data_IF_873594929497
#
_entry.id   IF_873594929497
#
_cell.length_a   1.000
_cell.length_b   1.000
_cell.length_c   1.000
_cell.angle_alpha   90.00
_cell.angle_beta   90.00
_cell.angle_gamma   90.00
#
_symmetry.space_group_name_H-M   'P 1'
#
loop_
_entity.id
_entity.type
_entity.pdbx_description
1 polymer ?
#
# COMPACT_ATOMS: atom_id res chain seq x y z
N UNK A 1 -44.87 25.48 10.23
CA UNK A 1 -44.07 26.25 9.17
C UNK A 1 -42.84 26.28 9.44
N UNK A 2 -41.80 26.35 9.39
CA UNK A 2 -40.57 26.82 10.15
C UNK A 2 -40.09 28.14 9.53
N UNK A 3 -40.21 28.78 10.28
CA UNK A 3 -40.14 30.59 10.60
C UNK A 3 -38.20 30.75 9.99
N UNK A 4 -37.14 29.70 9.87
CA UNK A 4 -35.95 30.06 9.57
C UNK A 4 -35.55 29.16 8.30
N UNK A 5 -35.98 29.50 7.11
CA UNK A 5 -36.18 28.54 5.91
C UNK A 5 -34.52 28.87 5.63
N UNK A 6 -34.45 30.27 6.15
CA UNK A 6 -32.23 30.17 5.53
C UNK A 6 -31.40 29.13 6.14
N UNK A 7 -31.99 28.57 7.37
CA UNK A 7 -31.16 27.88 7.60
C UNK A 7 -31.00 25.72 7.55
N UNK A 8 -31.89 26.16 6.28
CA UNK A 8 -32.25 24.78 5.25
C UNK A 8 -30.81 25.35 4.69
N UNK A 9 -30.88 26.22 3.81
CA UNK A 9 -29.67 26.71 2.67
C UNK A 9 -28.67 25.96 2.41
N UNK A 10 -27.99 25.93 3.85
CA UNK A 10 -26.72 24.69 3.62
C UNK A 10 -27.08 23.40 3.45
N UNK A 11 -28.01 22.74 3.63
CA UNK A 11 -28.40 21.95 3.70
C UNK A 11 -28.97 21.45 2.56
N UNK A 12 -29.50 22.25 1.67
CA UNK A 12 -30.31 22.36 0.14
C UNK A 12 -28.91 22.24 -0.30
N UNK A 13 -27.89 22.97 -0.28
CA UNK A 13 -27.01 23.48 -1.17
C UNK A 13 -25.67 21.64 -1.39
N UNK A 14 -25.59 21.50 0.29
CA UNK A 14 -25.05 19.98 0.03
C UNK A 14 -25.88 18.77 -0.26
N UNK A 15 -27.01 18.48 -0.33
CA UNK A 15 -28.14 18.00 -0.93
C UNK A 15 -27.26 17.39 -2.70
N UNK A 16 -28.00 19.01 -2.56
CA UNK A 16 -27.28 19.15 -4.33
C UNK A 16 -26.06 18.99 -4.91
N UNK A 17 -25.28 19.18 -3.98
CA UNK A 17 -23.90 19.17 -4.49
C UNK A 17 -23.49 17.91 -4.19
N UNK A 18 -24.09 16.74 -3.04
CA UNK A 18 -23.71 15.43 -3.29
C UNK A 18 -24.32 14.63 -4.09
N UNK A 19 -26.03 14.87 -4.61
CA UNK A 19 -26.32 14.65 -6.01
C UNK A 19 -25.83 14.67 -7.06
N UNK A 20 -25.18 15.99 -7.42
CA UNK A 20 -24.06 15.65 -8.42
C UNK A 20 -22.68 15.24 -8.33
N UNK A 21 -22.35 15.37 -7.66
CA UNK A 21 -21.17 14.22 -7.17
C UNK A 21 -21.15 12.85 -7.40
N UNK A 22 -22.41 12.55 -6.78
CA UNK A 22 -23.17 10.86 -7.23
C UNK A 22 -23.30 10.63 -8.70
N UNK A 23 -23.82 11.57 -8.95
CA UNK A 23 -24.38 11.15 -10.81
C UNK A 23 -22.91 11.21 -11.82
N UNK A 24 -21.51 12.51 -11.00
CA UNK A 24 -20.73 12.17 -12.07
C UNK A 24 -19.73 11.04 -11.52
N UNK A 25 -19.66 10.55 -10.41
CA UNK A 25 -19.42 9.56 -9.58
C UNK A 25 -19.59 8.22 -10.30
N UNK A 26 -20.60 8.11 -10.94
CA UNK A 26 -21.40 6.92 -11.50
C UNK A 26 -20.29 6.23 -12.25
N UNK A 27 -20.22 4.45 -12.28
CA UNK A 27 -19.41 4.17 -12.78
C UNK A 27 -19.44 4.06 -14.41
N UNK A 28 -20.27 3.81 -14.93
CA UNK A 28 -20.69 5.03 -16.37
C UNK A 28 -19.67 5.96 -16.71
N UNK A 29 -19.57 6.84 -16.21
CA UNK A 29 -18.12 7.90 -16.24
C UNK A 29 -17.14 7.78 -15.97
N UNK A 30 -17.07 7.05 -15.17
CA UNK A 30 -15.71 6.24 -14.60
C UNK A 30 -14.62 6.68 -15.48
N UNK A 31 -14.44 5.96 -16.43
CA UNK A 31 -13.97 5.41 -17.77
C UNK A 31 -13.37 7.27 -18.28
N UNK A 32 -14.45 8.22 -18.09
CA UNK A 32 -14.05 9.17 -18.49
C UNK A 32 -13.34 10.42 -17.98
N UNK A 33 -13.37 10.12 -16.31
CA UNK A 33 -12.84 11.00 -15.64
C UNK A 33 -11.69 10.26 -15.03
N UNK A 34 -11.45 8.90 -14.37
CA UNK A 34 -10.94 8.70 -13.49
C UNK A 34 -9.18 8.72 -14.11
N UNK A 35 -8.09 9.02 -13.25
CA UNK A 35 -7.12 9.04 -13.19
C UNK A 35 -6.08 8.43 -12.95
N UNK A 36 -6.48 7.26 -11.57
CA UNK A 36 -5.53 6.48 -11.41
C UNK A 36 -5.90 5.23 -11.15
N UNK A 37 -5.88 4.32 -11.26
CA UNK A 37 -5.71 2.53 -11.52
C UNK A 37 -5.84 1.93 -10.22
N UNK A 38 -5.04 2.61 -8.75
CA UNK A 38 -4.30 2.10 -7.49
C UNK A 38 -5.10 1.64 -7.12
N UNK A 39 -7.24 2.00 -7.00
CA UNK A 39 -8.27 2.13 -6.32
C UNK A 39 -8.52 0.44 -6.75
N UNK A 40 -8.05 0.01 -8.08
CA UNK A 40 -8.04 -1.52 -8.13
C UNK A 40 -7.82 -2.03 -7.18
N UNK A 41 -6.18 -1.90 -6.71
CA UNK A 41 -5.41 -2.34 -5.93
C UNK A 41 -5.99 -3.14 -4.31
N UNK A 42 -6.83 -2.26 -4.22
CA UNK A 42 -7.68 -2.34 -2.41
C UNK A 42 -8.99 -2.76 -2.84
N UNK A 43 -9.85 -2.36 -3.91
CA UNK A 43 -10.70 -2.79 -3.57
C UNK A 43 -10.89 -4.77 -4.78
N UNK A 44 -9.80 -5.29 -5.03
CA UNK A 44 -9.36 -6.44 -5.28
C UNK A 44 -8.97 -7.34 -3.86
N UNK A 45 -8.91 -6.50 -2.80
CA UNK A 45 -8.65 -7.44 -1.54
C UNK A 45 -9.43 -8.12 -1.36
N UNK A 46 -10.80 -7.11 -1.16
CA UNK A 46 -12.13 -8.22 -0.75
C UNK A 46 -12.41 -9.22 -1.11
N UNK A 47 -11.84 -8.79 -2.74
CA UNK A 47 -12.13 -10.48 -3.26
C UNK A 47 -11.53 -11.42 -3.16
N UNK A 48 -9.75 -11.01 -3.32
CA UNK A 48 -8.65 -11.69 -2.25
C UNK A 48 -9.07 -12.13 -1.21
N UNK A 49 -9.44 -11.56 -0.04
CA UNK A 49 -9.80 -12.32 1.18
C UNK A 49 -10.34 -13.44 1.23
N UNK A 50 -12.04 -13.09 0.34
CA UNK A 50 -12.31 -14.38 0.21
C UNK A 50 -12.33 -15.66 -0.30
N UNK A 51 -11.56 -15.56 -1.29
CA UNK A 51 -10.77 -16.61 -2.22
C UNK A 51 -9.73 -16.65 -1.23
N UNK A 52 -9.16 -16.15 0.13
CA UNK A 52 -7.83 -17.05 0.71
C UNK A 52 -9.27 -18.08 1.95
N UNK A 53 -10.00 -16.81 1.91
CA UNK A 53 -10.95 -17.83 3.04
C UNK A 53 -11.49 -19.24 2.21
N UNK A 54 -11.91 -19.01 1.51
CA UNK A 54 -12.39 -20.37 0.29
C UNK A 54 -11.15 -21.54 0.18
N UNK A 55 -10.15 -21.03 -0.12
CA UNK A 55 -8.76 -21.64 -0.29
C UNK A 55 -8.32 -22.40 1.21
N UNK A 56 -8.51 -21.30 2.43
CA UNK A 56 -7.66 -22.50 3.25
C UNK A 56 -8.76 -23.39 3.96
N UNK A 57 -10.03 -23.70 3.46
CA UNK A 57 -11.24 -24.44 4.07
C UNK A 57 -10.45 -25.98 3.14
N UNK A 58 -9.89 -25.47 2.02
CA UNK A 58 -9.26 -26.85 1.23
C UNK A 58 -8.58 -27.83 1.94
N UNK A 59 -8.16 -29.16 2.34
CA UNK A 59 -8.11 -30.52 2.65
C UNK A 59 -6.15 -30.73 2.38
N UNK A 60 -6.08 -30.41 1.19
CA UNK A 60 -5.21 -31.05 -0.06
C UNK A 60 -4.76 -29.65 -0.08
N UNK A 61 -4.60 -28.59 0.74
CA UNK A 61 -4.24 -27.28 0.11
C UNK A 61 -2.48 -27.31 0.33
N UNK A 62 -1.60 -26.32 -0.54
CA UNK A 62 -0.66 -25.61 -0.15
C UNK A 62 -0.48 -24.87 0.81
N UNK A 63 0.73 -24.53 1.50
CA UNK A 63 0.92 -23.68 2.64
C UNK A 63 0.49 -22.15 1.81
N UNK A 64 0.34 -20.82 2.48
CA UNK A 64 -0.42 -20.16 2.10
C UNK A 64 0.63 -18.91 2.75
N UNK A 65 1.79 -18.19 2.31
CA UNK A 65 1.77 -16.74 2.35
C UNK A 65 0.97 -15.39 2.26
N UNK A 66 0.86 -15.06 3.61
CA UNK A 66 0.43 -13.92 3.13
C UNK A 66 0.79 -12.63 2.96
N UNK A 67 1.71 -11.61 2.47
CA UNK A 67 2.24 -10.37 2.22
C UNK A 67 1.08 -9.54 2.39
N UNK A 68 1.43 -8.40 3.49
CA UNK A 68 0.92 -7.00 3.36
C UNK A 68 2.15 -5.86 3.04
N UNK A 69 2.07 -5.86 1.97
CA UNK A 69 3.30 -4.51 1.28
C UNK A 69 2.80 -3.40 0.74
N UNK A 70 3.52 -2.57 0.79
CA UNK A 70 3.31 -1.61 -0.09
C UNK A 70 3.35 -1.49 -1.32
N UNK A 71 3.74 -0.53 -2.55
CA UNK A 71 3.99 -0.79 -3.88
C UNK A 71 5.15 -1.37 -4.46
N UNK A 72 6.15 -1.97 -3.52
CA UNK A 72 7.24 -2.39 -3.48
C UNK A 72 6.92 -3.55 -4.03
N UNK A 73 5.86 -4.07 -3.01
CA UNK A 73 5.94 -5.64 -3.24
C UNK A 73 4.64 -6.18 -4.13
N UNK A 74 4.69 -5.02 -5.24
CA UNK A 74 2.99 -5.84 -5.85
C UNK A 74 3.60 -6.38 -6.88
N UNK A 75 4.77 -6.78 -7.37
CA UNK A 75 4.88 -7.47 -9.15
C UNK A 75 5.46 -9.16 -8.93
N UNK A 76 5.08 -9.47 -7.56
CA UNK A 76 5.72 -10.98 -7.49
C UNK A 76 4.76 -11.63 -8.61
N UNK A 77 5.35 -12.85 -9.14
CA UNK A 77 5.13 -14.09 -10.10
C UNK A 77 4.19 -15.92 -9.25
N UNK A 78 3.24 -15.64 -8.80
CA UNK A 78 2.51 -16.72 -8.30
C UNK A 78 3.02 -18.05 -9.32
N UNK A 79 3.01 -17.83 -10.86
CA UNK A 79 3.24 -19.28 -11.85
C UNK A 79 4.76 -19.53 -11.61
N UNK A 80 5.85 -18.19 -11.13
CA UNK A 80 7.43 -18.27 -10.62
C UNK A 80 7.31 -19.31 -9.76
N UNK A 81 6.50 -18.71 -8.10
CA UNK A 81 6.40 -18.89 -7.01
C UNK A 81 6.39 -20.75 -6.93
N UNK A 82 5.00 -21.06 -7.41
CA UNK A 82 4.32 -21.99 -7.78
C UNK A 82 5.06 -23.11 -7.84
N UNK A 83 6.03 -22.94 -9.22
CA UNK A 83 7.27 -23.92 -9.88
C UNK A 83 8.24 -24.19 -9.10
N UNK A 84 8.68 -22.99 -8.38
CA UNK A 84 9.85 -23.15 -7.61
C UNK A 84 9.86 -23.65 -5.91
N UNK A 85 8.89 -23.41 -5.39
CA UNK A 85 8.17 -23.63 -4.05
C UNK A 85 7.04 -24.42 -4.31
N UNK A 86 7.09 -25.67 -4.22
CA UNK A 86 5.44 -26.30 -4.89
C UNK A 86 4.74 -26.50 -3.64
N UNK A 87 5.18 -26.61 -2.44
CA UNK A 87 4.12 -26.21 -1.19
C UNK A 87 3.62 -25.09 -0.55
N UNK A 88 4.31 -23.78 -1.67
CA UNK A 88 3.74 -22.90 -1.20
C UNK A 88 2.70 -22.20 -2.24
N UNK A 89 1.81 -21.46 -1.64
CA UNK A 89 0.57 -20.14 -2.76
C UNK A 89 1.12 -18.95 -1.98
N UNK A 90 1.24 -17.78 -2.65
CA UNK A 90 1.43 -16.29 -2.18
C UNK A 90 -0.21 -15.54 -2.38
N UNK A 91 -0.74 -14.99 -1.52
CA UNK A 91 -2.11 -13.89 -1.55
C UNK A 91 -0.99 -13.24 -0.80
N UNK A 92 -1.39 -11.67 -2.19
CA UNK A 92 -0.37 -10.90 -1.86
C UNK A 92 -1.25 -9.65 -1.24
N UNK A 93 -1.74 -9.18 0.03
CA UNK A 93 -2.82 -8.22 0.30
C UNK A 93 -1.60 -6.82 0.12
N UNK A 94 -0.51 -6.54 -0.53
CA UNK A 94 0.23 -5.42 -0.81
C UNK A 94 -0.46 -4.72 -1.77
N UNK A 95 -0.51 -3.29 -1.42
CA UNK A 95 -1.35 -1.98 -2.15
C UNK A 95 0.06 -1.03 -1.82
N UNK A 96 -0.58 -0.29 -2.78
CA UNK A 96 0.38 1.56 -2.78
C UNK A 96 -0.16 2.08 -1.60
N UNK A 97 1.29 2.85 -0.94
CA UNK A 97 1.19 3.31 0.04
C UNK A 97 0.72 2.40 1.65
N UNK A 98 0.91 1.30 1.20
CA UNK A 98 0.57 0.15 2.35
C UNK A 98 1.08 0.27 3.67
N UNK A 99 0.54 0.03 4.82
CA UNK A 99 0.72 0.89 6.28
C UNK A 99 0.00 0.29 7.38
N UNK A 100 0.81 0.45 8.39
CA UNK A 100 0.57 -0.18 9.36
C UNK A 100 -1.13 -0.25 10.02
N UNK A 101 -1.33 0.31 9.61
CA UNK A 101 -2.63 0.76 10.09
C UNK A 101 -4.23 -0.22 9.00
N UNK A 102 -3.10 0.01 7.59
CA UNK A 102 -3.80 -1.42 7.08
C UNK A 102 -3.57 -2.69 7.05
N UNK A 103 -2.64 -3.09 7.66
CA UNK A 103 -1.94 -4.02 8.34
C UNK A 103 -3.10 -4.46 9.08
N UNK A 104 -3.32 -4.21 10.69
CA UNK A 104 -4.33 -3.72 11.33
C UNK A 104 -5.44 -4.01 10.87
N UNK A 105 -6.26 -3.31 10.11
CA UNK A 105 -7.40 -3.07 9.40
C UNK A 105 -7.66 -5.14 9.31
N UNK A 106 -6.68 -5.21 8.45
CA UNK A 106 -6.75 -7.06 7.33
C UNK A 106 -6.81 -7.52 8.82
N UNK A 107 -6.03 -7.95 10.03
CA UNK A 107 -5.77 -8.46 10.89
C UNK A 107 -6.88 -8.60 11.66
N UNK A 108 -7.47 -7.50 12.07
CA UNK A 108 -8.65 -7.34 12.44
C UNK A 108 -10.04 -8.36 12.22
N UNK A 109 -10.00 -8.30 10.75
CA UNK A 109 -10.55 -9.12 10.06
C UNK A 109 -10.21 -10.84 10.08
N UNK A 110 -9.71 -11.00 9.86
CA UNK A 110 -8.45 -12.20 9.63
C UNK A 110 -9.18 -12.98 11.11
N UNK A 111 -8.47 -12.41 12.08
CA UNK A 111 -9.31 -12.47 13.80
C UNK A 111 -10.78 -12.79 13.89
N UNK A 112 -11.19 -12.02 13.30
CA UNK A 112 -12.65 -11.68 13.48
C UNK A 112 -13.42 -12.95 12.61
N UNK A 113 -12.95 -13.72 11.61
CA UNK A 113 -13.23 -14.41 10.73
C UNK A 113 -12.77 -15.91 10.81
N UNK A 114 -11.47 -16.10 11.67
CA UNK A 114 -10.80 -17.14 11.91
C UNK A 114 -9.72 -17.65 10.96
N UNK A 115 -9.51 -16.46 9.83
CA UNK A 115 -8.49 -16.87 8.74
C UNK A 115 -7.14 -16.99 9.27
N UNK A 116 -7.13 -18.32 9.19
CA UNK A 116 -5.11 -18.56 9.65
C UNK A 116 -4.60 -18.87 8.29
N UNK A 117 -3.48 -18.14 7.80
CA UNK A 117 -2.88 -18.41 6.36
C UNK A 117 -1.23 -18.87 7.81
N UNK A 118 -0.71 -19.97 6.77
CA UNK A 118 0.60 -20.52 7.33
C UNK A 118 2.03 -19.34 8.17
N UNK A 119 1.67 -18.50 6.55
CA UNK A 119 2.90 -17.23 7.06
C UNK A 119 2.22 -16.12 6.91
N UNK A 120 2.34 -15.12 7.47
CA UNK A 120 2.51 -13.65 7.64
C UNK A 120 3.57 -12.81 7.19
N UNK A 121 3.74 -12.16 6.21
CA UNK A 121 4.88 -10.98 6.05
C UNK A 121 4.39 -9.63 6.09
N UNK A 122 4.60 -8.67 6.51
CA UNK A 122 4.31 -6.93 7.14
C UNK A 122 5.71 -6.73 6.72
N UNK A 123 5.41 -5.59 5.44
CA UNK A 123 6.42 -4.21 5.12
C UNK A 123 6.62 -3.50 5.88
N UNK A 124 8.07 -3.07 6.08
CA UNK A 124 8.63 -2.02 7.22
C UNK A 124 9.48 -1.21 6.45
N UNK A 125 9.06 0.07 5.97
CA UNK A 125 9.68 1.26 5.22
C UNK A 125 9.75 2.44 6.07
N UNK A 126 10.72 3.40 5.96
CA UNK A 126 10.90 5.12 6.38
C UNK A 126 9.98 5.32 5.95
N UNK A 127 9.54 5.60 4.90
CA UNK A 127 8.96 6.76 4.13
C UNK A 127 7.09 6.27 4.94
N UNK A 128 6.62 5.33 5.54
CA UNK A 128 5.75 4.98 6.14
C UNK A 128 5.59 5.17 7.60
N UNK A 129 6.51 5.65 8.08
CA UNK A 129 7.05 6.19 9.23
C UNK A 129 7.29 7.53 9.39
N UNK A 130 7.28 8.13 8.62
CA UNK A 130 7.23 10.03 8.30
C UNK A 130 5.99 10.43 8.71
N UNK A 131 5.52 11.11 9.32
CA UNK A 131 4.58 11.99 9.64
C UNK A 131 4.90 13.26 9.01
N UNK A 132 5.99 14.19 8.92
CA UNK A 132 6.13 15.21 8.01
C UNK A 132 6.56 15.34 6.84
N UNK A 133 6.03 14.05 5.52
CA UNK A 133 6.28 14.14 4.50
C UNK A 133 5.94 15.16 3.54
N UNK A 134 6.12 15.61 2.35
CA UNK A 134 5.51 16.67 1.89
C UNK A 134 4.77 16.19 0.69
N UNK A 135 4.67 14.66 0.77
CA UNK A 135 4.24 13.89 -0.32
C UNK A 135 3.15 12.82 0.65
N UNK A 136 2.12 13.16 0.75
CA UNK A 136 1.25 12.13 1.68
C UNK A 136 0.56 10.70 1.50
N UNK A 137 1.17 10.00 1.91
CA UNK A 137 0.82 8.01 1.30
C UNK A 137 -0.57 8.64 1.64
N UNK A 138 -1.26 8.71 1.33
CA UNK A 138 -2.98 9.24 1.78
C UNK A 138 -4.17 7.96 1.18
N UNK A 139 -3.41 7.25 -0.06
CA UNK A 139 -4.30 6.14 -0.42
C UNK A 139 -4.90 5.12 0.33
N UNK A 140 -4.02 4.35 1.36
CA UNK A 140 -4.78 3.82 2.39
C UNK A 140 -5.62 3.99 2.99
N UNK A 141 -5.70 5.31 3.31
CA UNK A 141 -6.68 5.97 4.03
C UNK A 141 -7.94 6.02 3.75
N UNK A 142 -8.24 6.30 2.38
CA UNK A 142 -9.40 6.61 1.94
C UNK A 142 -9.91 5.49 0.96
N UNK A 143 -8.99 4.32 0.38
CA UNK A 143 -9.44 3.26 -0.43
C UNK A 143 -9.30 1.80 0.06
N UNK A 144 -8.71 2.20 1.36
CA UNK A 144 -8.09 0.40 2.22
C UNK A 144 -9.11 0.43 3.31
N UNK A 145 -9.17 1.46 4.02
CA UNK A 145 -10.03 1.74 5.22
C UNK A 145 -11.74 1.47 5.21
N UNK A 146 -12.02 1.03 5.97
CA UNK A 146 -13.37 1.01 6.22
C UNK A 146 -14.01 2.16 7.61
N UNK A 147 -14.95 2.69 7.33
CA UNK A 147 -15.38 3.94 8.30
C UNK A 147 -15.46 3.47 9.38
N UNK A 148 -15.59 2.27 9.98
CA UNK A 148 -16.07 1.53 11.34
C UNK A 148 -14.59 1.44 12.09
N UNK A 149 -13.97 0.81 10.94
CA UNK A 149 -12.01 0.44 11.35
C UNK A 149 -12.23 2.15 12.29
N UNK A 150 -11.85 3.31 10.85
CA UNK A 150 -11.17 4.60 11.55
C UNK A 150 -12.21 4.96 12.78
N UNK A 151 -13.33 4.75 13.22
CA UNK A 151 -13.79 5.23 13.72
C UNK A 151 -13.48 4.17 15.13
N UNK A 152 -13.04 3.49 15.07
CA UNK A 152 -12.62 2.49 16.12
C UNK A 152 -11.00 2.85 16.82
N UNK A 153 -10.20 3.61 15.69
CA UNK A 153 -8.90 4.01 16.07
C UNK A 153 -8.88 4.98 15.47
N UNK A 154 -9.71 6.16 16.31
CA UNK A 154 -9.82 7.89 15.97
C UNK A 154 -8.21 8.34 16.48
N UNK A 155 -8.22 7.74 17.55
CA UNK A 155 -6.98 8.55 18.47
C UNK A 155 -5.48 8.17 17.74
N UNK A 156 -5.31 7.43 16.51
CA UNK A 156 -4.30 6.50 16.08
C UNK A 156 -4.18 7.91 14.48
N UNK A 157 -5.00 8.75 14.41
CA UNK A 157 -5.21 9.73 12.80
C UNK A 157 -5.19 11.80 13.31
N UNK A 158 -4.78 11.94 12.69
CA UNK A 158 -5.07 13.53 12.83
C UNK A 158 -6.35 14.28 12.54
N UNK A 159 -6.66 15.40 12.78
CA UNK A 159 -7.54 16.20 12.59
C UNK A 159 -7.93 16.12 11.13
N UNK A 160 -6.64 16.96 10.57
CA UNK A 160 -6.75 16.69 8.72
C UNK A 160 -6.42 15.85 8.21
N UNK A 161 -6.41 14.35 8.83
CA UNK A 161 -6.68 12.99 7.93
C UNK A 161 -8.01 12.56 8.26
N UNK A 162 -8.57 12.80 9.46
CA UNK A 162 -10.24 12.73 9.37
C UNK A 162 -10.84 13.09 8.77
N UNK A 163 -11.16 14.41 8.92
CA UNK A 163 -11.52 15.68 7.86
C UNK A 163 -11.42 15.12 6.39
N UNK A 164 -10.13 14.99 5.65
CA UNK A 164 -9.79 14.06 4.47
C UNK A 164 -10.49 13.18 4.03
N UNK A 165 -10.57 12.04 4.90
CA UNK A 165 -11.30 10.94 5.37
C UNK A 165 -12.76 10.83 5.08
N UNK A 166 -13.35 11.96 5.86
CA UNK A 166 -14.74 11.84 5.49
C UNK A 166 -15.15 12.95 4.37
N UNK A 167 -14.65 13.86 3.85
CA UNK A 167 -14.61 14.45 2.61
C UNK A 167 -14.33 13.27 1.42
N UNK A 168 -13.35 12.59 1.35
CA UNK A 168 -12.96 12.08 0.27
C UNK A 168 -14.02 10.59 0.16
N UNK A 169 -14.49 10.40 1.43
CA UNK A 169 -15.61 9.08 1.41
C UNK A 169 -16.97 9.34 1.37
N UNK A 170 -17.32 11.42 1.41
CA UNK A 170 -18.69 10.95 1.04
C UNK A 170 -18.32 11.95 -0.50
N UNK A 171 -17.67 12.83 -1.21
CA UNK A 171 -17.45 13.41 -1.97
C UNK A 171 -16.57 12.45 -3.08
N UNK A 172 -16.92 11.71 -3.90
CA UNK A 172 -15.98 10.54 -4.67
C UNK A 172 -15.19 12.09 -5.96
N UNK A 173 -15.71 13.32 -6.44
CA UNK A 173 -14.71 14.16 -7.34
C UNK A 173 -14.17 14.82 -6.21
N UNK A 174 -14.20 14.23 -5.00
CA UNK A 174 -12.51 15.24 -3.98
C UNK A 174 -11.93 13.75 -3.85
N UNK A 175 -12.10 12.94 -4.20
CA UNK A 175 -11.45 11.49 -4.11
C UNK A 175 -10.34 11.66 -5.44
N UNK A 176 -11.22 11.77 -6.68
CA UNK A 176 -10.81 11.54 -8.18
C UNK A 176 -11.36 12.54 -8.63
N UNK A 177 -10.60 13.66 -8.48
CA UNK A 177 -10.85 14.90 -9.05
C UNK A 177 -10.84 14.76 -10.92
N UNK A 178 -11.89 14.98 -11.13
CA UNK A 178 -11.91 14.84 -12.67
C UNK A 178 -11.08 16.15 -13.41
N UNK A 179 -10.56 15.54 -14.05
CA UNK A 179 -9.87 17.25 -15.12
C UNK A 179 -10.96 17.30 -16.65
N UNK A 180 -11.07 18.18 -16.93
CA UNK A 180 -11.65 18.69 -17.99
C UNK A 180 -11.23 18.36 -18.52
N UNK A 181 -9.79 18.43 -19.58
CA UNK A 181 -8.80 18.35 -20.26
C UNK A 181 -8.67 16.48 -20.20
N UNK A 182 -9.07 15.56 -19.26
CA UNK A 182 -9.14 14.51 -19.62
C UNK A 182 -10.26 13.53 -19.83
N UNK A 183 -11.48 14.67 -19.59
CA UNK A 183 -12.60 13.88 -19.84
C UNK A 183 -13.18 14.64 -21.20
N UNK A 184 -12.94 15.66 -21.77
CA UNK A 184 -12.55 16.08 -23.27
C UNK A 184 -11.72 15.22 -24.05
N UNK A 185 -10.28 14.71 -23.85
CA UNK A 185 -9.86 13.98 -24.75
C UNK A 185 -10.50 12.36 -24.47
N UNK A 186 -11.09 12.01 -23.48
CA UNK A 186 -11.52 10.85 -23.42
C UNK A 186 -13.11 10.39 -24.38
N UNK A 187 -13.81 11.68 -24.45
CA UNK A 187 -14.95 11.58 -25.33
C UNK A 187 -14.74 12.22 -26.57
N UNK A 188 -13.69 12.71 -27.19
CA UNK A 188 -13.73 12.44 -28.59
C UNK A 188 -13.84 11.35 -28.96
N UNK A 189 -13.70 11.24 -30.20
CA UNK A 189 -13.60 10.12 -31.00
C UNK A 189 -14.39 8.92 -30.90
N UNK A 190 -15.82 9.33 -30.61
CA UNK A 190 -16.51 8.12 -30.30
C UNK A 190 -16.01 7.49 -28.72
N UNK A 191 -15.22 8.23 -28.32
CA UNK A 191 -14.85 7.39 -26.48
C UNK A 191 -14.11 6.24 -26.55
N UNK A 192 -13.27 6.53 -27.59
CA UNK A 192 -12.09 5.31 -27.94
C UNK A 192 -10.73 5.52 -26.49
N UNK A 193 -10.58 6.23 -26.46
CA UNK A 193 -9.58 6.34 -25.24
C UNK A 193 -10.30 5.81 -23.98
N UNK A 194 -11.28 6.39 -23.77
CA UNK A 194 -12.06 5.91 -22.86
C UNK A 194 -12.28 4.14 -22.42
N UNK A 195 -12.89 3.36 -23.44
CA UNK A 195 -12.82 2.17 -24.22
C UNK A 195 -11.72 1.70 -23.58
N UNK A 196 -10.78 2.43 -24.29
CA UNK A 196 -9.28 1.94 -24.15
C UNK A 196 -9.09 1.85 -22.43
N UNK A 197 -9.36 3.05 -21.62
CA UNK A 197 -8.75 2.58 -20.32
C UNK A 197 -10.15 1.63 -19.50
N UNK A 198 -11.05 1.38 -19.74
CA UNK A 198 -12.54 0.67 -19.42
C UNK A 198 -11.15 -0.94 -19.47
N UNK A 199 -10.65 -1.28 -20.93
CA UNK A 199 -10.14 -2.75 -21.48
C UNK A 199 -8.85 -3.28 -20.08
N UNK A 200 -8.31 -1.83 -20.15
CA UNK A 200 -6.94 -1.38 -19.01
C UNK A 200 -7.13 -2.18 -17.80
N UNK A 201 -8.36 -1.33 -17.63
CA UNK A 201 -8.93 -1.68 -15.63
C UNK A 201 -9.21 -3.36 -15.55
N UNK A 202 -9.74 -3.60 -16.78
CA UNK A 202 -10.46 -5.00 -16.54
C UNK A 202 -8.76 -5.76 -16.74
N UNK A 203 -8.15 -5.62 -17.74
CA UNK A 203 -7.32 -6.65 -17.85
C UNK A 203 -6.12 -6.76 -16.54
N UNK A 204 -5.90 -5.85 -15.86
CA UNK A 204 -5.59 -5.50 -14.32
C UNK A 204 -6.28 -6.16 -13.19
N UNK A 205 -7.50 -5.98 -13.38
CA UNK A 205 -8.47 -6.80 -12.48
C UNK A 205 -8.28 -8.47 -12.21
N UNK A 206 -8.74 -9.04 -13.88
CA UNK A 206 -8.24 -10.44 -14.14
C UNK A 206 -6.83 -10.87 -13.96
N UNK A 207 -5.48 -9.69 -14.25
CA UNK A 207 -4.53 -10.13 -13.78
C UNK A 207 -4.11 -10.21 -12.22
N UNK A 208 -4.54 -9.40 -11.79
CA UNK A 208 -4.91 -9.56 -9.84
C UNK A 208 -5.61 -10.72 -9.55
N UNK A 209 -6.79 -11.20 -10.10
CA UNK A 209 -7.50 -12.71 -9.70
C UNK A 209 -6.02 -13.38 -10.26
N UNK A 210 -5.78 -13.33 -11.37
CA UNK A 210 -4.40 -14.54 -11.61
C UNK A 210 -3.50 -15.23 -10.84
N UNK A 211 -3.26 -13.90 -10.45
CA UNK A 211 -2.24 -13.26 -9.87
C UNK A 211 -1.98 -13.39 -7.92
N UNK A 212 -3.51 -13.72 -7.69
CA UNK A 212 -4.25 -13.77 -6.59
C UNK A 212 -3.41 -12.70 -5.50
N UNK A 213 -3.41 -11.23 -6.12
CA UNK A 213 -3.11 -9.88 -5.69
C UNK A 213 -2.00 -8.84 -6.37
N UNK A 214 -1.24 -10.17 -6.76
CA UNK A 214 0.36 -9.07 -7.19
C UNK A 214 0.00 -8.70 -8.59
N UNK A 215 0.03 -7.49 -9.12
CA UNK A 215 0.32 -6.60 -10.47
C UNK A 215 0.71 -6.72 -11.38
N UNK A 216 1.26 -8.11 -11.42
CA UNK A 216 2.46 -8.48 -12.52
C UNK A 216 2.15 -8.60 -13.58
N UNK A 217 2.71 -8.35 -14.51
CA UNK A 217 2.21 -8.77 -16.05
C UNK A 217 3.01 -9.00 -16.83
N UNK A 218 3.01 -10.55 -17.98
CA UNK A 218 4.37 -10.36 -18.59
C UNK A 218 4.70 -9.42 -19.99
N UNK A 219 3.81 -7.93 -19.96
CA UNK A 219 3.89 -7.11 -20.60
C UNK A 219 4.69 -6.01 -19.72
N UNK A 220 4.46 -6.11 -18.45
CA UNK A 220 5.16 -5.20 -17.48
C UNK A 220 6.38 -4.80 -17.85
N UNK A 221 6.69 -3.89 -18.26
CA UNK A 221 8.01 -2.57 -19.22
C UNK A 221 9.38 -3.51 -17.61
N UNK A 222 10.18 -3.36 -18.11
CA UNK A 222 11.49 -4.31 -17.63
C UNK A 222 12.24 -3.17 -17.80
N UNK A 223 11.71 -1.65 -17.08
CA UNK A 223 12.36 -0.25 -17.15
C UNK A 223 13.76 -0.61 -15.74
N UNK A 224 14.78 -0.33 -16.10
CA UNK A 224 16.22 -0.12 -15.43
C UNK A 224 17.08 0.99 -15.79
N UNK A 225 16.59 2.13 -14.54
CA UNK A 225 17.20 3.12 -14.72
C UNK A 225 18.65 2.99 -14.77
N UNK A 226 19.34 3.98 -15.93
CA UNK A 226 20.60 4.02 -15.40
C UNK A 226 21.22 4.61 -14.43
N UNK A 227 22.15 4.22 -13.82
CA UNK A 227 22.73 4.94 -12.73
C UNK A 227 22.72 6.07 -11.90
N UNK A 228 23.24 7.45 -13.04
CA UNK A 228 23.33 8.75 -12.98
C UNK A 228 21.98 9.19 -13.18
N UNK A 229 20.87 8.56 -13.34
CA UNK A 229 19.27 8.58 -13.18
C UNK A 229 18.59 8.51 -12.11
N UNK A 230 19.21 7.46 -11.94
CA UNK A 230 18.43 6.64 -10.24
C UNK A 230 19.39 7.75 -9.17
N UNK A 231 20.07 8.23 -9.26
CA UNK A 231 21.13 9.20 -8.41
C UNK A 231 20.44 10.43 -8.55
N UNK A 232 20.10 11.23 -9.39
CA UNK A 232 19.46 12.50 -9.01
C UNK A 232 18.25 11.99 -8.78
N UNK A 233 17.22 10.60 -9.18
CA UNK A 233 15.87 10.61 -8.64
C UNK A 233 15.73 10.35 -7.44
N UNK A 234 17.02 9.33 -6.81
CA UNK A 234 17.21 9.66 -5.58
C UNK A 234 17.12 10.52 -4.21
N UNK A 235 18.06 11.61 -4.90
CA UNK A 235 17.72 12.72 -4.46
C UNK A 235 16.44 13.62 -4.51
N UNK A 236 15.58 13.51 -5.18
CA UNK A 236 14.71 13.92 -5.42
C UNK A 236 13.60 13.56 -4.57
N UNK A 237 13.63 12.30 -4.39
CA UNK A 237 12.47 11.35 -3.75
C UNK A 237 13.21 11.73 -2.38
N UNK A 238 13.91 11.47 -1.91
CA UNK A 238 14.74 12.03 -1.08
C UNK A 238 13.90 13.09 -0.46
N UNK A 239 13.93 14.38 -0.89
CA UNK A 239 13.85 15.45 -0.62
C UNK A 239 12.22 15.63 -0.21
N UNK A 240 11.58 15.12 -1.19
CA UNK A 240 10.10 14.83 -1.16
C UNK A 240 9.27 13.81 -0.34
N UNK A 241 9.87 12.61 0.16
CA UNK A 241 9.66 11.72 1.53
C UNK A 241 10.30 12.20 2.91
N UNK A 242 11.37 12.61 2.37
CA UNK A 242 12.28 12.31 3.75
C UNK A 242 12.93 14.32 4.47
N UNK A 243 12.44 14.75 3.42
CA UNK A 243 13.84 16.15 3.37
C UNK A 243 13.38 16.96 4.96
N UNK A 244 12.27 16.44 5.49
CA UNK A 244 12.00 16.41 7.00
C UNK A 244 11.49 15.41 7.83
N UNK A 245 11.90 14.33 8.65
CA UNK A 245 11.94 13.83 9.05
C UNK A 245 10.97 13.58 10.61
N UNK A 246 9.69 12.63 10.67
CA UNK A 246 9.14 13.46 11.79
C UNK A 246 8.49 11.72 12.30
N UNK A 247 9.64 10.73 13.51
CA UNK A 247 8.81 9.57 13.75
C UNK A 247 7.49 9.67 14.09
N UNK A 248 6.25 8.46 13.29
CA UNK A 248 5.14 8.67 13.31
C UNK A 248 4.45 7.46 14.91
N UNK A 249 4.55 7.94 15.87
CA UNK A 249 4.10 6.99 17.15
C UNK A 249 3.09 6.14 16.62
N UNK A 250 2.04 6.96 16.19
CA UNK A 250 1.08 6.53 15.62
C UNK A 250 0.50 5.17 15.07
N UNK A 251 1.65 5.52 14.17
CA UNK A 251 1.60 4.13 12.78
C UNK A 251 2.77 3.16 13.54
N UNK A 252 3.67 3.34 14.57
CA UNK A 252 3.95 2.13 15.29
C UNK A 252 2.92 1.27 16.57
N UNK A 253 2.25 2.46 16.95
CA UNK A 253 1.55 1.26 17.43
C UNK A 253 0.62 0.88 17.03
N UNK A 254 -0.25 1.41 15.17
CA UNK A 254 -0.89 0.53 14.39
C UNK A 254 -0.15 -1.19 14.36
N UNK A 255 1.19 -0.78 14.26
CA UNK A 255 1.85 -2.30 14.25
C UNK A 255 2.09 -3.16 15.02
N UNK A 256 2.51 -2.89 16.32
CA UNK A 256 2.05 -2.97 17.73
C UNK A 256 0.79 -4.41 17.31
N UNK A 257 -0.41 -3.59 17.37
CA UNK A 257 -1.35 -4.05 17.36
C UNK A 257 -1.70 -5.30 16.32
N UNK A 258 -0.81 -4.97 15.49
CA UNK A 258 -0.52 -5.83 14.12
C UNK A 258 -0.50 -6.90 14.32
N UNK A 259 1.19 -6.98 15.27
CA UNK A 259 2.54 -8.02 15.55
C UNK A 259 1.17 -8.86 16.87
N UNK A 260 0.57 -7.92 17.49
CA UNK A 260 -0.51 -8.92 18.71
C UNK A 260 -1.22 -9.39 18.43
N UNK A 261 -2.16 -8.78 17.43
CA UNK A 261 -3.28 -9.97 16.87
C UNK A 261 -2.56 -11.08 15.95
N UNK A 262 -1.49 -11.33 15.58
CA UNK A 262 -0.97 -12.31 14.49
C UNK A 262 -0.28 -13.42 15.81
N UNK A 263 -0.12 -12.86 16.85
CA UNK A 263 0.81 -13.94 17.93
C UNK A 263 -0.53 -14.53 18.34
N UNK A 264 -1.83 -13.75 18.55
CA UNK A 264 -2.82 -14.48 19.42
C UNK A 264 -3.54 -15.18 18.75
N UNK A 265 -3.26 -14.95 16.97
CA UNK A 265 -3.54 -16.26 15.86
C UNK A 265 -3.22 -17.31 16.13
N UNK A 266 -1.70 -17.49 16.38
CA UNK A 266 -1.09 -18.28 16.52
C UNK A 266 -0.14 -18.63 15.43
N UNK A 267 -0.21 -17.81 14.56
CA UNK A 267 0.64 -17.51 13.33
C UNK A 267 2.08 -17.05 12.97
N UNK A 268 2.63 -17.80 12.53
CA UNK A 268 4.14 -17.67 11.98
C UNK A 268 4.14 -16.49 11.12
N UNK A 269 5.18 -15.30 11.61
CA UNK A 269 5.24 -13.99 10.71
C UNK A 269 6.78 -13.89 10.80
N UNK A 270 6.87 -12.49 10.39
CA UNK A 270 8.33 -11.59 9.99
C UNK A 270 7.84 -10.50 9.15
N UNK A 271 8.49 -9.93 10.12
CA UNK A 271 8.66 -8.08 9.39
C UNK A 271 9.65 -8.41 8.22
N UNK A 272 9.78 -7.05 7.39
CA UNK A 272 10.62 -6.96 6.23
C UNK A 272 10.74 -5.40 5.69
N UNK A 273 12.12 -5.44 5.81
CA UNK A 273 12.44 -3.97 4.96
C UNK A 273 12.93 -4.24 3.40
N UNK A 274 12.14 -3.69 2.83
CA UNK A 274 12.25 -4.19 1.48
C UNK A 274 13.57 -2.98 0.52
N UNK A 275 14.43 -3.82 -0.41
CA UNK A 275 15.31 -3.43 -1.09
C UNK A 275 15.10 -2.17 -1.57
N UNK A 276 15.63 -0.81 -1.46
CA UNK A 276 15.52 0.10 -1.83
C UNK A 276 17.03 0.38 -2.96
N UNK A 277 16.57 2.12 -3.94
CA UNK A 277 18.10 2.14 -4.67
C UNK A 277 19.35 2.05 -3.80
N UNK A 278 20.66 1.67 -3.91
CA UNK A 278 21.71 1.85 -2.75
C UNK A 278 22.06 3.32 -2.90
N UNK A 279 21.64 4.34 -4.14
CA UNK A 279 21.96 5.65 -3.54
C UNK A 279 20.58 6.29 -2.56
N UNK A 280 20.04 5.97 -2.59
CA UNK A 280 18.82 5.83 -1.64
C UNK A 280 19.03 5.57 -0.86
N UNK A 281 19.44 4.27 -0.14
CA UNK A 281 19.48 3.96 1.21
C UNK A 281 20.88 4.88 1.36
N UNK A 282 21.61 5.08 1.03
CA UNK A 282 23.17 5.40 1.48
C UNK A 282 22.29 7.10 2.05
N UNK A 283 21.51 7.88 1.35
CA UNK A 283 20.77 9.36 1.74
C UNK A 283 20.07 8.85 3.05
N UNK A 284 19.63 7.94 3.65
CA UNK A 284 18.52 7.50 4.63
C UNK A 284 19.71 7.21 5.49
N UNK A 285 21.41 6.88 5.62
CA UNK A 285 22.30 7.03 6.83
C UNK A 285 23.36 7.90 6.44
N UNK A 286 23.61 8.93 5.39
CA UNK A 286 24.26 10.48 5.78
C UNK A 286 23.67 11.65 5.53
N UNK A 287 22.26 11.64 5.16
CA UNK A 287 22.33 12.80 4.67
C UNK A 287 20.64 12.92 6.18
N UNK A 288 21.41 14.34 6.94
CA UNK A 288 20.58 14.57 8.08
C UNK A 288 19.46 15.69 7.62
N UNK A 289 18.51 15.50 8.47
CA UNK A 289 16.87 16.13 7.96
C UNK A 289 16.58 16.97 9.27
N UNK A 290 16.21 17.60 9.75
CA UNK A 290 15.54 18.44 10.42
C UNK A 290 13.97 17.46 11.05
N UNK A 291 14.41 16.98 12.87
CA UNK A 291 12.97 16.88 12.96
C UNK A 291 12.56 18.09 14.27
N UNK A 292 11.10 16.96 14.66
CA UNK A 292 10.69 18.35 15.57
C UNK A 292 11.05 18.58 16.41
N UNK A 293 12.28 18.01 17.16
CA UNK A 293 12.82 18.41 18.51
C UNK A 293 14.15 19.52 17.48
N UNK A 294 14.40 19.70 16.56
CA UNK A 294 14.92 21.32 16.16
C UNK A 294 16.07 20.49 16.07
N UNK A 295 16.71 19.04 16.33
CA UNK A 295 18.23 18.61 15.91
C UNK A 295 18.39 17.99 14.45
N UNK A 296 19.43 17.83 14.64
CA UNK A 296 19.96 17.16 13.04
C UNK A 296 20.34 15.63 12.81
N UNK A 297 19.51 15.23 12.26
CA UNK A 297 19.88 13.19 12.29
C UNK A 297 19.28 12.95 11.05
N UNK A 298 20.07 11.77 10.49
CA UNK A 298 19.35 10.69 9.49
C UNK A 298 18.13 10.52 10.07
N UNK A 299 16.75 9.65 9.05
CA UNK A 299 15.92 9.02 9.25
C UNK A 299 16.48 7.73 9.51
N UNK A 300 17.55 6.81 9.48
CA UNK A 300 18.02 5.92 9.51
C UNK A 300 18.70 5.97 11.01
N UNK A 301 19.20 6.74 11.45
CA UNK A 301 19.46 6.74 12.93
C UNK A 301 18.00 7.01 14.13
N UNK A 302 16.78 7.77 13.66
CA UNK A 302 15.73 7.75 14.27
C UNK A 302 14.84 6.44 13.97
N UNK A 303 14.81 5.45 13.03
CA UNK A 303 13.91 4.82 12.76
C UNK A 303 14.68 3.30 13.60
N UNK A 304 15.92 3.17 13.15
CA UNK A 304 16.07 1.82 13.53
C UNK A 304 16.53 1.23 14.78
N UNK A 305 16.61 1.96 15.98
CA UNK A 305 16.63 1.90 17.33
C UNK A 305 15.30 1.10 17.94
N UNK A 306 14.17 2.33 17.20
CA UNK A 306 12.75 2.05 17.22
C UNK A 306 12.11 0.56 16.92
N UNK A 307 12.65 0.07 15.95
CA UNK A 307 12.05 -0.83 15.58
C UNK A 307 13.42 -1.97 15.41
N UNK A 308 14.25 -1.96 16.04
CA UNK A 308 14.71 -3.15 16.49
C UNK A 308 14.41 -3.33 17.99
N UNK A 309 14.13 -1.89 18.83
CA UNK A 309 13.24 -2.41 20.26
C UNK A 309 12.46 -3.31 19.76
N UNK A 310 11.18 -2.94 19.16
CA UNK A 310 9.72 -3.10 18.38
C UNK A 310 9.60 -4.84 18.83
N UNK A 311 10.82 -5.31 17.94
CA UNK A 311 11.24 -6.84 17.24
C UNK A 311 11.43 -7.43 18.53
N UNK A 312 12.67 -6.95 19.20
CA UNK A 312 13.73 -7.50 20.38
C UNK A 312 12.11 -7.40 21.18
N UNK A 313 11.45 -6.54 22.18
CA UNK A 313 10.17 -7.06 22.69
C UNK A 313 9.23 -7.81 22.20
N UNK A 314 8.63 -7.85 21.44
CA UNK A 314 7.49 -8.48 20.39
C UNK A 314 8.43 -9.94 19.97
N UNK A 315 9.71 -10.24 20.15
CA UNK A 315 9.96 -11.49 18.88
C UNK A 315 9.85 -11.78 18.03
N UNK A 316 9.80 -10.61 17.22
CA UNK A 316 9.67 -10.63 15.56
C UNK A 316 10.73 -11.03 15.17
N UNK A 317 10.78 -11.86 13.94
CA UNK A 317 12.01 -11.76 12.87
C UNK A 317 11.96 -10.36 12.16
N UNK A 318 13.18 -9.97 11.85
CA UNK A 318 13.12 -8.91 11.03
C UNK A 318 13.84 -9.21 9.85
N UNK A 319 13.58 -8.78 8.60
CA UNK A 319 14.38 -9.07 7.45
C UNK A 319 14.71 -8.06 6.88
N UNK A 320 15.69 -7.55 7.07
CA UNK A 320 16.42 -6.20 6.37
C UNK A 320 16.79 -6.74 4.87
N UNK A 321 16.20 -6.56 3.64
CA UNK A 321 17.22 -6.95 2.56
C UNK A 321 18.08 -5.48 2.34
N UNK A 322 17.91 -4.27 2.43
CA UNK A 322 18.92 -3.45 2.16
C UNK A 322 20.35 -3.91 3.14
N UNK A 323 20.39 -4.60 3.57
CA UNK A 323 21.56 -4.82 4.87
C UNK A 323 22.13 -6.28 4.97
N UNK A 324 21.36 -7.30 3.99
CA UNK A 324 21.49 -8.98 4.11
C UNK A 324 22.27 -9.24 2.78
N UNK A 325 23.35 -9.74 3.50
CA UNK A 325 24.40 -10.20 2.61
C UNK A 325 24.06 -10.92 1.19
N UNK A 326 23.13 -11.89 1.56
CA UNK A 326 22.79 -12.63 0.42
C UNK A 326 21.58 -12.36 -0.30
N UNK A 327 21.66 -11.21 -0.49
CA UNK A 327 20.50 -10.82 -1.28
C UNK A 327 21.55 -9.28 -2.23
N UNK A 328 21.45 -9.83 -3.82
CA UNK A 328 22.00 -9.40 -4.51
C UNK A 328 21.76 -8.78 -5.72
N UNK A 329 20.28 -8.40 -5.83
CA UNK A 329 19.67 -7.78 -7.48
C UNK A 329 19.61 -6.55 -7.03
N UNK A 330 20.23 -5.27 -7.87
CA UNK A 330 19.85 -4.11 -7.58
C UNK A 330 19.54 -3.35 -8.84
N UNK A 331 18.95 -3.90 -9.49
CA UNK A 331 18.14 -3.11 -10.75
C UNK A 331 16.76 -2.31 -10.27
N UNK A 332 16.65 -1.21 -10.73
CA UNK A 332 15.92 -0.45 -10.18
C UNK A 332 14.80 0.53 -11.42
N UNK A 333 13.30 0.55 -11.16
CA UNK A 333 13.03 1.15 -12.15
C UNK A 333 12.67 2.28 -11.37
N UNK A 334 12.71 2.84 -9.87
CA UNK A 334 12.62 4.14 -9.32
C UNK A 334 13.76 3.69 -8.32
N UNK A 335 13.60 4.84 -7.26
CA UNK A 335 14.81 4.79 -6.44
C UNK A 335 14.00 3.77 -5.17
N UNK A 336 12.80 4.08 -4.91
CA UNK A 336 11.91 2.82 -4.13
C UNK A 336 11.66 1.65 -4.57
N UNK A 337 11.35 1.13 -5.90
CA UNK A 337 10.90 0.46 -6.81
C UNK A 337 12.18 -0.42 -7.26
N UNK A 338 12.23 -1.64 -6.70
CA UNK A 338 13.23 -2.83 -7.61
C UNK A 338 12.25 -2.84 -9.32
N UNK A 339 12.88 -2.99 -10.18
CA UNK A 339 12.29 -3.25 -11.49
C UNK A 339 11.89 -4.84 -11.17
N UNK A 340 10.80 -4.75 -12.40
CA UNK A 340 10.45 -6.40 -12.15
C UNK A 340 11.81 -7.65 -12.26
N UNK A 341 12.63 -7.45 -13.11
CA UNK A 341 14.14 -8.36 -13.19
C UNK A 341 14.10 -8.95 -11.37
N UNK A 342 13.72 -7.87 -10.91
CA UNK A 342 14.19 -8.72 -9.67
C UNK A 342 13.14 -9.48 -8.69
N UNK A 343 12.04 -9.44 -8.95
CA UNK A 343 11.25 -10.04 -8.38
C UNK A 343 11.42 -11.26 -8.19
N UNK A 344 11.82 -12.28 -8.92
CA UNK A 344 12.19 -13.40 -9.12
C UNK A 344 13.18 -13.46 -7.83
N UNK A 345 14.57 -13.19 -7.48
CA UNK A 345 14.99 -13.06 -6.55
C UNK A 345 14.32 -12.58 -5.18
N UNK A 346 13.60 -12.10 -5.25
CA UNK A 346 13.20 -11.14 -4.45
C UNK A 346 12.14 -12.16 -3.66
N UNK A 347 11.17 -13.13 -4.08
CA UNK A 347 10.33 -13.90 -3.92
C UNK A 347 11.67 -15.12 -3.36
N UNK A 348 12.36 -15.38 -3.96
CA UNK A 348 13.55 -16.39 -3.70
C UNK A 348 14.12 -16.11 -2.16
N UNK A 349 14.36 -14.65 -1.76
CA UNK A 349 14.62 -14.04 -0.43
C UNK A 349 13.95 -13.97 0.58
N UNK A 350 12.70 -14.15 0.07
CA UNK A 350 11.23 -14.49 1.04
C UNK A 350 11.18 -15.97 1.39
N UNK A 351 11.29 -16.70 0.31
CA UNK A 351 10.50 -18.60 0.16
C UNK A 351 11.95 -19.18 0.64
N UNK A 352 12.96 -18.23 0.76
CA UNK A 352 13.67 -19.43 1.70
C UNK A 352 14.31 -19.86 2.85
N UNK A 353 13.46 -18.35 3.28
CA UNK A 353 13.16 -17.72 4.82
C UNK A 353 12.04 -18.36 5.83
N UNK A 354 11.24 -18.96 5.07
CA UNK A 354 9.91 -19.38 5.20
C UNK A 354 10.35 -20.88 5.86
N UNK A 355 9.51 -21.17 7.38
CA UNK A 355 9.38 -22.45 7.74
C UNK A 355 9.39 -23.25 6.98
N UNK A 356 10.17 -24.69 7.15
CA UNK A 356 9.64 -25.47 6.54
C UNK A 356 8.53 -26.86 6.09
#
# INVERSE_FOLDING_TARGET
MFRNRFLLVPFVIFVISFGIDKLISSTILEPYYSLSLSDLNFRHKEFLFEELKDYLKKENRKKVLVYFGNSRALLFRNDYIEKKYPDWVLFNFSVPGGSPDYYLYWLERFQSDSVKPDFILMDESIEIFNSSSILTLDEVLFYGLSPLFVLRHLDRYSYSDLTGYIVKKLFHTVKNRPRWSVIRARAKDGGILAKGYSKLRYEIWENLKRQKGSATSDSSPRVVLPAELLKKRSNTDFKSYLGTFTFNPKMLANQEDAIRIVKEMGISHAMIWVRVARPYFELYKTKKVLTNNQDERTPYEIMIPILKKLHEFTGTSFWNMNEDEEYHCDDFSDPGHMSPNCFNDYADFIFKRLPK
#
